data_IF_286260975527
#
_entry.id   IF_286260975527
#
_cell.length_a   1.000
_cell.length_b   1.000
_cell.length_c   1.000
_cell.angle_alpha   90.00
_cell.angle_beta   90.00
_cell.angle_gamma   90.00
#
_symmetry.space_group_name_H-M   'P 1'
#
loop_
_entity.id
_entity.type
_entity.pdbx_description
1 polymer ?
#
# COMPACT_ATOMS: atom_id res chain seq x y z
N UNK A 1 -10.07 -21.55 5.74
CA UNK A 1 -8.89 -20.66 5.55
C UNK A 1 -8.96 -20.40 3.45
N UNK A 2 -9.41 -19.32 3.38
CA UNK A 2 -9.86 -19.03 1.90
C UNK A 2 -8.14 -19.38 1.37
N UNK A 3 -8.58 -19.62 -0.12
CA UNK A 3 -7.00 -20.60 -0.85
C UNK A 3 -7.12 -19.06 -2.13
N UNK A 4 -6.07 -17.82 -2.06
CA UNK A 4 -5.24 -17.14 -2.81
C UNK A 4 -4.19 -18.09 -2.85
N UNK A 5 -3.85 -17.40 -4.66
CA UNK A 5 -2.41 -17.24 -5.08
C UNK A 5 -2.09 -15.90 -5.90
N UNK A 6 -0.56 -15.79 -5.82
CA UNK A 6 0.31 -14.62 -6.57
C UNK A 6 0.57 -15.42 -7.44
N UNK A 7 0.87 -14.53 -9.19
CA UNK A 7 1.37 -15.27 -10.25
C UNK A 7 2.88 -15.12 -9.86
N UNK A 8 3.44 -14.14 -9.14
CA UNK A 8 4.90 -14.35 -8.61
C UNK A 8 4.86 -15.91 -8.25
N UNK A 9 4.37 -16.56 -7.63
CA UNK A 9 4.45 -17.82 -6.52
C UNK A 9 4.44 -19.14 -7.88
N UNK A 10 4.82 -18.87 -8.89
CA UNK A 10 4.69 -20.32 -9.90
C UNK A 10 3.84 -21.19 -10.08
N UNK A 11 2.48 -21.36 -10.24
CA UNK A 11 1.07 -22.08 -10.47
C UNK A 11 1.06 -22.62 -12.12
N UNK A 12 1.56 -23.13 -12.25
CA UNK A 12 1.15 -23.79 -13.86
C UNK A 12 0.33 -24.24 -13.91
N UNK A 13 -0.55 -24.37 -13.57
CA UNK A 13 -2.28 -25.44 -12.89
C UNK A 13 -3.25 -24.01 -12.93
N UNK A 14 -3.84 -22.56 -13.39
CA UNK A 14 -4.76 -22.07 -12.92
C UNK A 14 -4.43 -21.40 -14.87
N UNK A 15 -5.74 -22.19 -15.35
CA UNK A 15 -5.64 -22.31 -16.54
C UNK A 15 -7.10 -20.36 -17.18
N UNK A 16 -7.39 -20.79 -16.43
CA UNK A 16 -9.34 -20.04 -16.65
C UNK A 16 -9.50 -19.46 -15.69
N UNK A 17 -10.08 -18.19 -15.76
CA UNK A 17 -10.82 -17.52 -14.56
C UNK A 17 -12.31 -17.44 -15.11
N UNK A 18 -13.31 -17.84 -13.26
CA UNK A 18 -14.60 -18.66 -13.97
C UNK A 18 -16.12 -17.13 -14.03
N UNK A 19 -15.10 -15.87 -14.56
CA UNK A 19 -15.99 -14.81 -15.07
C UNK A 19 -15.12 -14.17 -16.41
N UNK A 20 -13.66 -14.28 -16.72
CA UNK A 20 -13.43 -13.48 -18.73
C UNK A 20 -12.94 -14.98 -19.04
N UNK A 21 -12.90 -16.19 -18.52
CA UNK A 21 -12.23 -17.41 -19.41
C UNK A 21 -10.93 -17.40 -19.15
N UNK A 22 -10.51 -18.19 -20.52
CA UNK A 22 -8.83 -18.65 -20.45
C UNK A 22 -8.23 -17.06 -20.76
N UNK A 23 -6.86 -17.55 -20.46
CA UNK A 23 -6.40 -16.29 -20.80
C UNK A 23 -5.78 -15.95 -22.71
N UNK A 24 -6.10 -15.08 -22.94
CA UNK A 24 -6.50 -14.94 -24.76
C UNK A 24 -4.84 -15.66 -25.23
N UNK A 25 -4.91 -16.46 -25.94
CA UNK A 25 -4.34 -16.68 -26.56
C UNK A 25 -3.21 -15.54 -27.65
N UNK A 26 -1.76 -15.65 -27.43
CA UNK A 26 -1.12 -14.62 -28.27
C UNK A 26 -1.41 -14.51 -29.89
N UNK A 27 -2.35 -13.95 -30.15
CA UNK A 27 -2.44 -13.29 -31.91
C UNK A 27 -1.28 -13.71 -32.58
N UNK A 28 -1.93 -14.38 -33.55
CA UNK A 28 -0.66 -14.59 -34.50
C UNK A 28 -0.49 -13.83 -35.75
N UNK A 29 0.44 -13.29 -35.83
CA UNK A 29 1.45 -12.08 -36.59
C UNK A 29 0.77 -11.74 -37.29
N UNK A 30 -0.25 -12.15 -38.10
CA UNK A 30 -1.32 -10.80 -39.00
C UNK A 30 -2.03 -10.20 -38.16
N UNK A 31 -1.53 -9.90 -36.97
CA UNK A 31 -2.09 -8.97 -36.45
C UNK A 31 -1.10 -7.60 -36.46
N UNK A 32 -1.53 -6.42 -36.65
CA UNK A 32 -1.01 -4.76 -36.77
C UNK A 32 0.31 -5.00 -35.37
N UNK A 33 1.10 -4.05 -35.76
CA UNK A 33 1.71 -3.37 -34.14
C UNK A 33 0.51 -2.78 -33.01
N UNK A 34 -0.52 -2.63 -33.65
CA UNK A 34 -1.62 -1.57 -32.85
C UNK A 34 -2.54 -3.14 -31.99
N UNK A 35 -2.35 -4.65 -32.47
CA UNK A 35 -2.85 -5.52 -32.07
C UNK A 35 -2.05 -6.34 -30.87
N UNK A 36 -0.92 -6.22 -31.30
CA UNK A 36 0.25 -6.65 -30.49
C UNK A 36 0.72 -5.91 -29.29
N UNK A 37 0.78 -4.40 -29.05
CA UNK A 37 0.52 -3.88 -28.21
C UNK A 37 -0.37 -3.62 -27.38
N UNK A 38 -1.62 -4.17 -27.24
CA UNK A 38 -2.74 -4.24 -26.51
C UNK A 38 -3.09 -5.58 -26.06
N UNK A 39 -2.27 -6.67 -26.55
CA UNK A 39 -2.13 -7.94 -26.40
C UNK A 39 -1.06 -7.77 -25.17
N UNK A 40 0.10 -7.02 -25.86
CA UNK A 40 1.47 -6.91 -24.70
C UNK A 40 1.12 -6.56 -23.41
N UNK A 41 0.09 -5.04 -22.99
CA UNK A 41 -0.71 -4.21 -22.15
C UNK A 41 -1.73 -5.48 -21.62
N UNK A 42 -2.89 -6.26 -22.20
CA UNK A 42 -3.12 -7.27 -21.73
C UNK A 42 -2.76 -8.03 -21.05
N UNK A 43 -2.15 -8.66 -20.88
CA UNK A 43 -0.84 -9.82 -20.87
C UNK A 43 0.09 -8.99 -19.32
N UNK A 44 0.43 -8.26 -19.31
CA UNK A 44 0.95 -7.30 -18.56
C UNK A 44 -0.20 -6.70 -17.55
N UNK A 45 -0.86 -6.55 -17.88
CA UNK A 45 -2.17 -6.33 -16.19
C UNK A 45 -2.68 -7.55 -16.22
N UNK A 46 -2.09 -8.44 -16.60
CA UNK A 46 -2.78 -10.39 -16.02
C UNK A 46 -1.38 -10.85 -15.46
N UNK A 47 -0.32 -11.05 -15.69
CA UNK A 47 1.06 -10.66 -15.12
C UNK A 47 1.47 -10.78 -13.66
N UNK A 48 0.47 -9.89 -12.81
CA UNK A 48 0.42 -9.61 -11.52
C UNK A 48 -0.46 -9.90 -10.79
N UNK A 49 -1.58 -10.95 -11.60
CA UNK A 49 -3.20 -10.54 -11.02
C UNK A 49 -3.05 -11.74 -9.57
N UNK A 50 -3.42 -11.30 -8.43
CA UNK A 50 -3.95 -11.93 -7.77
C UNK A 50 -5.26 -12.54 -7.82
N UNK A 51 -5.25 -14.04 -7.66
CA UNK A 51 -6.02 -14.84 -7.72
C UNK A 51 -6.62 -15.51 -5.95
N UNK A 52 -8.31 -15.85 -6.48
CA UNK A 52 -9.05 -16.09 -4.87
C UNK A 52 -10.38 -17.38 -5.70
N UNK A 53 -9.90 -18.64 -5.03
CA UNK A 53 -10.98 -19.49 -5.08
C UNK A 53 -11.77 -19.57 -4.60
N UNK A 54 -13.16 -19.08 -4.73
CA UNK A 54 -14.44 -20.15 -4.21
C UNK A 54 -14.66 -20.85 -3.01
N UNK A 55 -14.70 -20.70 -2.00
CA UNK A 55 -14.89 -21.81 -0.99
C UNK A 55 -15.92 -23.16 -1.39
N UNK A 56 -17.11 -22.33 -2.26
CA UNK A 56 -18.10 -23.32 -2.48
C UNK A 56 -18.00 -24.15 -3.59
N UNK A 57 -17.60 -23.37 -4.78
CA UNK A 57 -17.31 -24.40 -6.01
C UNK A 57 -16.09 -24.51 -6.57
N UNK A 58 -15.74 -23.91 -6.09
CA UNK A 58 -13.77 -24.56 -6.36
C UNK A 58 -13.12 -23.92 -7.16
N UNK A 59 -14.23 -22.90 -7.76
CA UNK A 59 -13.30 -22.08 -8.99
C UNK A 59 -12.71 -20.94 -8.86
N UNK A 60 -11.79 -20.56 -9.60
CA UNK A 60 -11.10 -19.64 -9.32
C UNK A 60 -11.43 -18.40 -10.38
N UNK A 61 -10.88 -17.24 -9.39
CA UNK A 61 -11.20 -15.78 -9.85
C UNK A 61 -9.83 -15.19 -10.00
N UNK A 62 -9.79 -14.31 -11.15
CA UNK A 62 -8.91 -12.93 -10.95
C UNK A 62 -9.67 -11.88 -9.35
N UNK A 63 -8.53 -11.40 -8.48
CA UNK A 63 -9.47 -10.32 -7.45
C UNK A 63 -9.99 -9.23 -8.22
N UNK A 64 -9.71 -8.91 -9.30
CA UNK A 64 -10.44 -7.64 -10.23
C UNK A 64 -11.43 -8.11 -10.70
N UNK A 65 -12.02 -9.40 -11.25
CA UNK A 65 -12.99 -10.08 -12.01
C UNK A 65 -14.16 -10.28 -10.65
N UNK A 66 -13.68 -10.18 -9.55
CA UNK A 66 -14.67 -10.41 -8.46
C UNK A 66 -14.57 -8.93 -7.00
N UNK A 67 -13.87 -8.03 -7.76
CA UNK A 67 -13.91 -7.01 -6.89
C UNK A 67 -13.21 -6.74 -5.30
N UNK A 68 -12.50 -8.31 -5.04
CA UNK A 68 -11.27 -8.67 -4.29
C UNK A 68 -9.77 -7.72 -4.05
N UNK A 69 -9.36 -7.06 -3.55
CA UNK A 69 -7.53 -6.82 -3.17
C UNK A 69 -6.81 -7.87 -2.51
N UNK A 70 -5.98 -7.91 -2.90
CA UNK A 70 -4.99 -9.07 -2.26
C UNK A 70 -5.22 -8.61 -0.17
N UNK A 71 -4.87 -7.44 0.02
CA UNK A 71 -5.24 -7.75 1.11
C UNK A 71 -6.59 -7.76 1.76
N UNK A 72 -7.44 -7.70 1.06
CA UNK A 72 -9.18 -8.25 1.54
C UNK A 72 -9.06 -9.54 2.11
N UNK A 73 -8.47 -10.17 1.22
CA UNK A 73 -7.97 -11.55 1.21
C UNK A 73 -7.63 -12.14 2.55
N UNK A 74 -6.67 -11.38 3.22
CA UNK A 74 -6.30 -11.49 4.43
C UNK A 74 -7.05 -11.47 5.91
N UNK A 75 -8.18 -11.33 5.30
CA UNK A 75 -9.28 -10.99 6.14
C UNK A 75 -10.65 -11.71 5.94
N UNK A 76 -10.47 -12.02 4.80
CA UNK A 76 -11.67 -12.87 4.14
C UNK A 76 -11.97 -14.14 5.36
N UNK A 77 -12.99 -15.04 5.73
CA UNK A 77 -12.49 -16.47 6.24
C UNK A 77 -13.43 -17.34 5.18
N UNK A 78 -13.85 -17.26 4.82
CA UNK A 78 -14.64 -17.72 3.60
C UNK A 78 -15.24 -17.20 2.33
N UNK A 79 -14.78 -17.09 1.01
CA UNK A 79 -14.48 -16.61 -0.20
C UNK A 79 -15.71 -16.83 -0.94
N UNK A 80 -17.17 -16.30 -1.17
CA UNK A 80 -17.97 -16.75 -2.07
C UNK A 80 -18.36 -16.28 -3.43
N UNK A 81 -17.93 -16.23 -4.40
CA UNK A 81 -18.69 -16.09 -5.69
C UNK A 81 -19.82 -15.26 -6.07
N UNK A 82 -19.77 -14.66 -6.52
CA UNK A 82 -21.29 -13.90 -6.33
C UNK A 82 -22.54 -14.67 -7.40
N UNK A 83 -22.32 -15.93 -7.98
CA UNK A 83 -23.10 -17.26 -8.03
C UNK A 83 -23.50 -17.93 -6.87
N UNK A 84 -22.50 -17.92 -5.85
CA UNK A 84 -22.80 -18.90 -4.79
C UNK A 84 -23.32 -18.01 -3.44
N UNK A 85 -23.08 -16.25 -3.56
CA UNK A 85 -23.75 -15.73 -2.87
C UNK A 85 -25.02 -15.92 -3.09
N UNK A 86 -25.96 -15.88 -3.93
CA UNK A 86 -27.56 -15.89 -3.75
C UNK A 86 -27.61 -17.67 -3.12
N UNK A 87 -26.83 -18.21 -2.97
CA UNK A 87 -27.32 -19.91 -2.61
C UNK A 87 -26.91 -20.10 -1.07
N UNK A 88 -25.73 -19.34 -0.46
CA UNK A 88 -25.04 -19.65 0.60
C UNK A 88 -24.97 -18.37 1.56
N UNK A 89 -25.25 -16.99 0.84
CA UNK A 89 -24.87 -15.76 1.50
C UNK A 89 -23.52 -15.52 1.11
N UNK A 90 -23.01 -14.03 1.59
CA UNK A 90 -22.00 -13.29 0.98
C UNK A 90 -21.18 -14.05 1.82
N UNK A 91 -19.66 -13.61 1.28
CA UNK A 91 -18.47 -13.50 1.72
C UNK A 91 -18.19 -13.33 2.88
N UNK A 92 -17.50 -14.12 3.81
CA UNK A 92 -17.27 -14.26 5.27
C UNK A 92 -16.20 -13.30 5.76
N UNK A 93 -16.17 -12.84 6.84
CA UNK A 93 -15.06 -11.84 6.98
C UNK A 93 -14.39 -12.67 8.78
N UNK A 94 -13.26 -12.45 8.39
CA UNK A 94 -12.49 -13.12 9.89
C UNK A 94 -13.04 -12.42 11.03
N UNK A 95 -13.12 -13.04 12.13
CA UNK A 95 -13.54 -12.47 13.87
C UNK A 95 -11.98 -11.85 14.38
N UNK A 96 -12.14 -10.65 14.92
CA UNK A 96 -11.17 -9.94 15.47
C UNK A 96 -11.50 -10.57 16.54
N UNK A 97 -10.65 -11.90 16.71
CA UNK A 97 -10.89 -12.54 18.30
C UNK A 97 -9.41 -12.18 19.57
N UNK A 98 -8.38 -12.03 18.86
CA UNK A 98 -6.96 -11.35 19.23
C UNK A 98 -6.68 -9.45 18.82
N UNK A 99 -6.62 -8.82 19.61
CA UNK A 99 -6.16 -7.19 19.17
C UNK A 99 -4.24 -7.39 19.87
N UNK A 100 -3.20 -8.35 19.94
CA UNK A 100 -2.22 -8.73 20.51
C UNK A 100 -1.28 -9.49 19.58
N UNK A 101 -2.00 -10.29 18.51
CA UNK A 101 -1.15 -10.69 17.52
C UNK A 101 -1.45 -10.44 16.33
N UNK A 102 -0.62 -11.11 15.20
CA UNK A 102 -1.07 -10.79 13.74
C UNK A 102 -2.14 -11.56 13.27
N UNK A 103 -1.97 -13.04 13.77
CA UNK A 103 -3.29 -13.88 13.44
C UNK A 103 -4.16 -13.48 14.74
N UNK A 104 -4.92 -12.37 14.50
CA UNK A 104 -5.70 -11.76 15.03
C UNK A 104 -7.20 -12.89 15.37
N UNK A 105 -7.31 -14.22 14.59
CA UNK A 105 -8.21 -14.65 14.10
C UNK A 105 -8.29 -16.22 15.27
N UNK A 106 -6.77 -16.70 15.26
CA UNK A 106 -6.25 -17.71 15.87
C UNK A 106 -6.41 -17.76 17.14
N UNK A 107 -7.70 -17.95 17.93
CA UNK A 107 -8.02 -18.05 19.79
C UNK A 107 -6.90 -19.16 20.09
N UNK A 108 -5.91 -20.05 19.46
CA UNK A 108 -5.47 -20.95 20.44
C UNK A 108 -3.85 -19.64 20.78
N UNK A 109 -3.69 -18.79 20.21
CA UNK A 109 -2.40 -17.77 20.46
C UNK A 109 -2.97 -17.06 22.12
N UNK A 110 -4.18 -17.16 22.23
CA UNK A 110 -5.20 -15.76 23.31
C UNK A 110 -3.80 -15.96 24.08
N UNK A 111 -3.17 -17.09 25.17
CA UNK A 111 -2.24 -16.53 26.10
C UNK A 111 -0.82 -16.36 26.09
N UNK A 112 -0.58 -16.04 24.51
CA UNK A 112 1.01 -15.59 24.27
C UNK A 112 1.07 -14.61 24.64
N UNK A 113 2.27 -13.68 24.46
CA UNK A 113 2.72 -12.49 25.05
C UNK A 113 2.15 -11.73 23.43
N UNK A 114 1.94 -10.10 23.58
CA UNK A 114 1.80 -9.08 22.63
C UNK A 114 2.61 -8.82 22.17
N UNK A 115 2.81 -9.00 20.43
CA UNK A 115 3.76 -8.50 19.41
C UNK A 115 3.80 -7.52 18.84
N UNK A 116 5.04 -7.22 19.17
CA UNK A 116 5.09 -5.49 18.29
C UNK A 116 4.38 -5.08 17.27
N UNK A 117 3.99 -3.91 16.78
CA UNK A 117 3.72 -3.33 16.02
C UNK A 117 1.68 -3.83 16.15
N UNK A 118 1.33 -4.72 16.70
CA UNK A 118 -0.15 -5.31 16.68
C UNK A 118 -1.11 -3.89 17.46
N UNK A 119 -2.70 -4.08 17.62
CA UNK A 119 -3.42 -2.61 18.12
C UNK A 119 -3.08 -2.29 19.46
N UNK A 120 -2.87 -3.75 20.57
CA UNK A 120 -2.66 -3.72 21.50
C UNK A 120 -0.95 -3.02 22.21
N UNK A 121 -0.66 -3.75 21.10
CA UNK A 121 1.32 -3.02 21.49
C UNK A 121 0.93 -1.24 21.27
N UNK A 122 0.68 -0.86 19.96
CA UNK A 122 0.91 0.43 20.16
C UNK A 122 0.18 1.32 20.76
N UNK A 123 -1.42 1.06 21.02
CA UNK A 123 -1.74 1.58 22.64
C UNK A 123 -1.27 1.78 23.78
N UNK A 124 -0.64 0.70 24.19
CA UNK A 124 0.26 0.34 25.12
C UNK A 124 1.45 1.29 25.05
N UNK A 125 2.31 1.25 23.61
CA UNK A 125 3.58 2.07 23.47
C UNK A 125 3.05 3.58 23.60
N UNK A 126 2.04 4.20 22.82
CA UNK A 126 1.85 5.72 22.76
C UNK A 126 1.23 5.90 24.40
N UNK A 127 1.39 5.18 25.24
CA UNK A 127 1.23 5.58 26.99
C UNK A 127 2.45 5.79 27.30
N UNK A 128 3.50 4.87 26.84
CA UNK A 128 4.53 4.55 27.48
C UNK A 128 5.75 5.77 26.61
N UNK A 129 5.39 5.96 25.37
CA UNK A 129 6.33 6.68 24.50
C UNK A 129 6.77 8.23 24.91
N UNK A 130 5.96 8.59 25.95
CA UNK A 130 6.10 9.70 26.71
C UNK A 130 7.04 9.67 27.64
N UNK A 131 7.60 8.53 28.27
CA UNK A 131 9.11 7.77 28.79
C UNK A 131 10.13 7.82 28.40
N UNK A 132 10.19 8.18 27.07
CA UNK A 132 11.27 7.95 25.96
C UNK A 132 11.80 9.05 26.83
N UNK A 133 13.31 8.71 26.87
CA UNK A 133 14.32 10.41 26.90
C UNK A 133 14.24 10.87 25.50
N UNK A 134 14.16 12.27 25.44
CA UNK A 134 14.35 12.96 24.62
C UNK A 134 15.92 13.02 24.12
N UNK A 135 16.20 13.12 22.65
CA UNK A 135 17.26 13.07 22.52
C UNK A 135 17.94 14.61 22.65
N UNK A 136 19.41 14.54 23.13
CA UNK A 136 20.23 15.74 23.37
C UNK A 136 20.97 16.44 22.57
N UNK A 137 21.71 17.57 22.40
CA UNK A 137 22.45 17.94 21.17
C UNK A 137 23.69 17.25 21.11
N UNK A 138 24.21 16.33 21.87
CA UNK A 138 24.77 15.01 20.92
C UNK A 138 24.33 14.06 20.18
N UNK A 139 22.99 13.78 19.93
CA UNK A 139 22.09 12.90 18.67
C UNK A 139 21.64 14.08 17.78
N UNK A 140 20.77 15.06 18.25
CA UNK A 140 19.83 16.02 17.12
C UNK A 140 20.63 17.63 17.03
N UNK A 141 20.50 18.19 16.63
CA UNK A 141 20.99 19.98 16.39
C UNK A 141 19.29 20.29 16.05
N UNK A 142 18.76 21.30 16.48
CA UNK A 142 17.53 21.80 16.11
C UNK A 142 18.10 23.25 15.81
N UNK A 143 17.33 23.66 14.49
CA UNK A 143 17.88 24.95 14.03
C UNK A 143 16.45 25.62 13.42
N UNK A 144 16.46 26.88 13.43
CA UNK A 144 15.67 27.36 12.58
C UNK A 144 14.74 27.28 11.37
N UNK A 145 15.81 27.27 10.21
CA UNK A 145 15.87 27.21 9.28
C UNK A 145 17.19 26.25 8.47
N UNK A 146 16.71 26.26 7.12
CA UNK A 146 18.00 26.08 6.26
C UNK A 146 18.96 27.05 5.55
N UNK A 147 18.85 28.39 6.00
CA UNK A 147 19.89 29.46 6.27
C UNK A 147 20.90 28.86 8.03
N UNK A 148 20.37 29.13 8.92
CA UNK A 148 20.77 28.26 10.26
C UNK A 148 21.21 27.17 9.97
N UNK A 149 20.90 26.17 9.13
CA UNK A 149 21.39 24.44 8.89
C UNK A 149 22.88 24.97 7.88
N UNK A 150 22.38 25.90 6.66
CA UNK A 150 24.02 26.31 6.34
C UNK A 150 25.16 26.44 6.73
N UNK A 151 24.85 27.11 8.00
CA UNK A 151 25.88 27.71 8.59
C UNK A 151 26.36 26.90 9.70
N UNK A 152 25.65 26.01 10.49
CA UNK A 152 25.86 24.84 11.05
C UNK A 152 26.65 23.28 10.63
N UNK A 153 26.16 23.58 9.40
CA UNK A 153 26.45 21.82 8.77
C UNK A 153 27.66 22.10 7.99
N UNK A 154 29.14 21.64 8.69
CA UNK A 154 30.33 21.36 8.00
C UNK A 154 30.00 20.34 7.09
N UNK A 155 30.13 20.73 5.86
CA UNK A 155 30.16 19.97 4.59
C UNK A 155 31.50 18.72 4.68
N UNK A 156 32.60 19.29 5.20
CA UNK A 156 34.06 18.74 5.47
C UNK A 156 34.30 17.32 6.04
N UNK A 157 32.94 17.94 7.14
CA UNK A 157 33.22 16.54 8.72
C UNK A 157 32.63 15.79 8.41
N UNK A 158 32.81 14.72 8.89
CA UNK A 158 31.81 13.30 9.49
C UNK A 158 30.39 14.18 9.77
N UNK A 159 29.63 13.71 9.27
CA UNK A 159 28.42 13.77 9.85
C UNK A 159 27.96 13.07 10.60
N UNK A 160 27.79 13.24 12.11
CA UNK A 160 27.25 12.17 13.05
C UNK A 160 25.96 12.31 13.73
N UNK A 161 25.28 13.60 14.10
CA UNK A 161 24.12 13.87 14.28
C UNK A 161 23.15 14.19 13.34
N UNK A 162 21.81 14.27 13.60
CA UNK A 162 20.61 14.60 12.78
C UNK A 162 20.45 16.17 13.32
N UNK A 163 19.81 16.51 12.14
CA UNK A 163 18.87 17.95 12.22
C UNK A 163 17.56 17.94 11.95
N UNK A 164 17.11 18.48 12.92
CA UNK A 164 15.74 19.09 13.34
C UNK A 164 15.58 20.37 12.54
N UNK A 165 14.90 20.60 11.44
CA UNK A 165 15.36 21.99 11.17
C UNK A 165 13.92 22.20 10.84
N UNK A 166 13.17 23.28 11.41
CA UNK A 166 11.95 23.67 11.58
C UNK A 166 10.98 24.73 10.92
N UNK A 167 12.10 25.43 9.26
CA UNK A 167 11.71 25.80 8.59
C UNK A 167 12.04 25.81 7.37
N UNK A 168 11.57 24.94 6.05
CA UNK A 168 11.99 24.54 4.90
C UNK A 168 12.55 26.02 4.22
N UNK A 169 12.63 26.96 4.81
CA UNK A 169 13.11 28.47 4.36
C UNK A 169 14.84 28.06 4.09
N UNK A 170 15.30 28.60 2.88
CA UNK A 170 16.96 28.52 2.65
C UNK A 170 17.25 27.23 2.98
N UNK A 171 16.35 25.56 2.37
CA UNK A 171 16.89 24.40 2.36
C UNK A 171 17.04 24.68 0.89
N UNK A 172 16.49 25.40 0.28
CA UNK A 172 16.23 25.07 -1.76
C UNK A 172 15.68 23.79 -2.25
N UNK A 173 14.37 23.40 -0.72
CA UNK A 173 13.95 22.58 -1.13
C UNK A 173 12.42 22.56 -2.19
N UNK A 174 12.32 22.27 -2.91
CA UNK A 174 10.68 22.59 -3.85
C UNK A 174 9.91 21.58 -3.44
N UNK A 175 8.73 21.92 -2.06
CA UNK A 175 7.73 21.74 -1.75
C UNK A 175 6.45 21.56 -2.92
N UNK A 176 5.20 20.92 -2.37
CA UNK A 176 3.94 21.62 -2.87
C UNK A 176 3.44 22.51 -2.16
N UNK A 177 2.69 23.52 -2.63
CA UNK A 177 1.84 24.92 -2.52
C UNK A 177 1.12 23.95 -1.00
N UNK A 178 1.30 25.10 0.14
CA UNK A 178 0.14 24.93 1.37
C UNK A 178 -1.04 24.47 1.22
N UNK A 179 -1.67 23.39 1.40
CA UNK A 179 -3.01 22.91 0.73
C UNK A 179 -2.76 21.42 0.07
N UNK A 180 -1.79 21.02 -0.67
CA UNK A 180 -1.54 19.77 -1.36
C UNK A 180 -1.53 18.88 -0.39
N UNK A 181 -2.74 17.83 -0.97
CA UNK A 181 -3.20 16.62 0.30
C UNK A 181 -2.68 15.93 -0.62
N UNK A 182 -3.24 14.19 0.52
CA UNK A 182 -3.66 13.10 -0.27
C UNK A 182 -4.06 12.77 -1.86
N UNK A 183 -5.59 13.71 -1.67
CA UNK A 183 -6.37 13.67 -2.98
C UNK A 183 -5.28 14.10 -4.24
N UNK A 184 -4.69 15.04 -4.15
CA UNK A 184 -3.68 15.68 -5.40
C UNK A 184 -3.00 14.50 -5.40
N UNK A 185 -2.48 13.57 -4.74
CA UNK A 185 -1.19 13.03 -4.87
C UNK A 185 -2.32 11.62 -5.57
N UNK A 186 -2.89 11.35 -5.16
CA UNK A 186 -4.07 10.15 -5.81
C UNK A 186 -4.33 10.37 -6.93
N UNK A 187 -5.16 12.10 -7.62
CA UNK A 187 -4.87 12.59 -8.60
C UNK A 187 -3.65 12.66 -9.84
N UNK A 188 -2.18 12.94 -9.10
CA UNK A 188 -1.25 12.92 -9.64
C UNK A 188 -0.82 11.76 -10.18
N UNK A 189 -0.65 10.49 -9.23
CA UNK A 189 -0.03 9.03 -9.67
C UNK A 189 -1.38 8.03 -10.42
N UNK A 190 -2.86 8.13 -9.98
CA UNK A 190 -3.76 7.95 -10.49
C UNK A 190 -4.42 6.58 -9.42
N UNK A 191 -5.54 6.55 -9.68
CA UNK A 191 -6.48 5.47 -8.60
C UNK A 191 -5.90 4.39 -8.68
N UNK A 192 -5.72 3.54 -9.89
CA UNK A 192 -5.41 2.64 -10.25
C UNK A 192 -3.82 1.94 -10.27
N UNK A 193 -3.02 3.20 -9.59
CA UNK A 193 -1.55 2.59 -8.90
C UNK A 193 -1.43 1.73 -8.36
N UNK A 194 -0.91 0.22 -8.04
CA UNK A 194 -0.61 -0.20 -7.24
C UNK A 194 0.25 -0.08 -6.32
N UNK A 195 0.59 -0.11 -5.33
CA UNK A 195 1.24 0.47 -4.00
C UNK A 195 1.94 -0.30 -2.73
N UNK A 196 2.82 -0.45 -2.74
CA UNK A 196 3.35 -1.22 -1.54
C UNK A 196 2.59 -0.79 -0.16
N UNK A 197 1.76 -1.70 0.70
CA UNK A 197 0.98 -1.42 1.66
C UNK A 197 0.88 -2.18 2.93
N UNK A 198 1.19 -1.65 3.91
CA UNK A 198 1.91 -2.56 5.05
C UNK A 198 0.16 -2.27 5.97
N UNK A 199 -0.52 -3.51 6.59
CA UNK A 199 -1.08 -3.53 7.33
C UNK A 199 -0.62 -3.80 8.42
N UNK A 200 -0.28 -2.81 9.21
CA UNK A 200 0.21 -2.39 10.45
C UNK A 200 0.11 -3.69 11.43
N UNK A 201 -0.67 -3.63 11.89
CA UNK A 201 -1.45 -4.86 12.60
C UNK A 201 -0.98 -5.88 12.51
N UNK A 202 -1.13 -6.39 11.03
CA UNK A 202 -0.32 -7.58 10.66
C UNK A 202 1.30 -7.89 10.42
N UNK A 203 1.90 -6.67 10.40
CA UNK A 203 3.27 -6.26 10.20
C UNK A 203 3.64 -7.00 8.58
N UNK A 204 2.76 -7.33 7.84
CA UNK A 204 2.75 -7.44 6.73
C UNK A 204 2.42 -6.61 5.10
N UNK A 205 2.89 -6.69 4.11
CA UNK A 205 3.22 -5.93 3.04
C UNK A 205 2.25 -5.93 1.93
N UNK A 206 1.03 -5.61 1.33
CA UNK A 206 0.14 -6.36 0.07
C UNK A 206 -0.01 -5.59 -0.68
N UNK A 207 -0.18 -5.91 -1.80
CA UNK A 207 -0.36 -4.63 -3.11
C UNK A 207 -1.62 -3.77 -2.77
N UNK A 208 -1.94 -2.98 -3.44
CA UNK A 208 -2.94 -2.21 -2.67
C UNK A 208 -3.45 -0.70 -3.93
N UNK A 209 -4.42 -1.11 -4.50
CA UNK A 209 -4.27 0.30 -5.24
C UNK A 209 -4.50 1.70 -4.62
N UNK A 210 -3.64 2.87 -5.00
CA UNK A 210 -3.62 3.97 -4.27
C UNK A 210 -4.88 4.51 -3.91
N UNK A 211 -5.73 4.70 -5.00
CA UNK A 211 -7.73 4.64 -5.00
C UNK A 211 -8.13 4.19 -3.46
N UNK A 212 -7.98 3.14 -3.42
CA UNK A 212 -8.30 2.13 -2.12
C UNK A 212 -7.58 2.55 -0.83
N UNK A 213 -6.29 2.95 -0.90
CA UNK A 213 -5.44 3.67 0.22
C UNK A 213 -6.33 4.77 0.47
N UNK A 214 -6.39 5.77 -0.42
CA UNK A 214 -7.40 6.93 -0.04
C UNK A 214 -8.88 6.83 0.43
N UNK A 215 -9.80 5.76 -0.09
CA UNK A 215 -10.93 5.23 0.40
C UNK A 215 -10.60 5.30 2.16
N UNK A 216 -9.60 4.13 2.26
CA UNK A 216 -9.21 3.98 3.78
C UNK A 216 -9.06 4.58 4.20
N UNK A 217 -8.31 5.50 4.19
CA UNK A 217 -7.49 6.66 4.96
C UNK A 217 -8.81 7.37 4.61
N UNK A 218 -9.86 8.06 3.96
CA UNK A 218 -10.89 8.85 4.03
C UNK A 218 -12.14 8.52 5.30
N UNK A 219 -12.03 6.88 5.31
CA UNK A 219 -12.81 6.36 6.38
C UNK A 219 -13.27 6.92 7.61
N UNK A 220 -14.11 6.66 7.96
CA UNK A 220 -14.63 7.55 9.82
C UNK A 220 -14.40 6.38 10.26
N UNK A 221 -14.59 5.20 10.07
CA UNK A 221 -13.97 3.82 10.99
C UNK A 221 -13.10 3.15 10.16
N UNK A 222 -11.59 2.62 10.88
CA UNK A 222 -11.13 1.98 10.58
C UNK A 222 -10.05 1.12 11.43
N UNK A 223 -11.22 -0.46 11.39
CA UNK A 223 -10.77 -1.55 11.34
C UNK A 223 -9.26 -2.12 11.80
N UNK A 224 -8.57 -1.74 10.53
CA UNK A 224 -7.41 -1.83 10.49
C UNK A 224 -6.09 -0.19 10.00
N UNK A 225 -5.17 -0.67 9.99
CA UNK A 225 -3.80 0.32 9.79
C UNK A 225 -3.40 0.16 9.26
N UNK A 226 -3.21 1.02 7.76
CA UNK A 226 -2.29 1.02 7.01
C UNK A 226 -1.73 1.98 6.88
N UNK A 227 -0.42 1.83 6.10
CA UNK A 227 0.61 2.06 6.15
C UNK A 227 1.78 1.97 4.54
N UNK A 228 1.83 3.38 3.95
CA UNK A 228 2.44 3.30 2.61
C UNK A 228 3.97 4.01 2.99
N UNK A 229 5.24 2.67 2.99
CA UNK A 229 6.59 3.12 3.15
C UNK A 229 7.24 4.06 1.78
N UNK A 230 6.77 3.38 0.36
CA UNK A 230 8.00 3.82 -0.69
C UNK A 230 6.49 4.05 -1.35
N UNK A 231 5.98 5.17 -1.47
CA UNK A 231 5.42 5.94 -3.14
C UNK A 231 6.27 6.43 -3.77
N UNK A 232 7.01 5.47 -5.06
CA UNK A 232 8.04 6.43 -5.93
C UNK A 232 7.22 6.70 -6.92
N UNK A 233 7.39 8.53 -7.18
CA UNK A 233 6.97 9.15 -8.24
C UNK A 233 7.93 10.21 -8.99
N UNK A 234 9.06 10.04 -8.91
CA UNK A 234 10.24 10.61 -9.98
C UNK A 234 9.96 10.50 -11.28
N UNK A 235 9.41 9.29 -11.83
CA UNK A 235 8.84 9.09 -12.73
C UNK A 235 7.62 9.46 -13.42
N UNK A 236 6.74 10.19 -12.76
CA UNK A 236 4.98 10.72 -12.80
C UNK A 236 6.02 11.96 -13.57
N UNK A 237 5.93 12.18 -15.31
CA UNK A 237 5.75 13.20 -15.76
C UNK A 237 5.19 14.45 -15.14
N UNK A 238 3.12 13.36 -14.70
CA UNK A 238 2.60 14.91 -13.93
C UNK A 238 3.06 15.62 -12.98
N UNK A 239 3.96 14.57 -12.05
CA UNK A 239 4.40 14.94 -10.91
C UNK A 239 5.77 16.11 -10.92
N UNK A 240 6.90 15.74 -12.11
CA UNK A 240 7.56 16.42 -12.89
C UNK A 240 7.26 17.98 -13.02
N UNK A 241 6.04 18.39 -13.64
CA UNK A 241 5.44 19.59 -13.74
C UNK A 241 4.79 20.33 -12.77
N UNK A 242 4.22 19.50 -11.49
CA UNK A 242 4.24 19.99 -10.10
C UNK A 242 5.33 21.25 -9.83
N UNK A 243 6.38 20.60 -9.74
CA UNK A 243 7.83 21.67 -9.58
C UNK A 243 8.02 22.47 -10.41
N UNK A 244 8.16 22.17 -12.17
CA UNK A 244 8.46 23.47 -12.54
C UNK A 244 7.17 24.45 -12.93
N UNK A 245 6.12 24.08 -12.77
CA UNK A 245 5.00 25.26 -12.76
C UNK A 245 5.66 26.22 -11.68
N UNK A 246 6.39 26.33 -10.60
CA UNK A 246 6.77 26.86 -9.47
C UNK A 246 7.85 27.81 -9.74
N UNK A 247 8.72 26.99 -10.91
CA UNK A 247 9.75 27.86 -11.70
C UNK A 247 9.56 29.28 -11.90
N UNK A 248 8.40 29.49 -12.89
CA UNK A 248 7.63 30.79 -13.73
C UNK A 248 7.20 31.83 -12.58
N UNK A 249 6.99 31.39 -11.11
CA UNK A 249 6.11 32.47 -10.17
C UNK A 249 7.25 32.93 -9.24
N UNK A 250 8.44 32.89 -9.82
CA UNK A 250 10.04 33.19 -9.05
C UNK A 250 11.27 32.82 -9.77
N UNK A 251 10.87 33.48 -11.18
CA UNK A 251 11.67 34.07 -11.95
C UNK A 251 11.20 35.77 -12.27
#
# INVERSE_FOLDING_TARGET
MVKTVNEKSGVGAINECGICGPVPAKPSVKGGQQQANLFEEAMQQQANTFWIRCDLCNRWYHGKCVNVEEYESALIDEFHCGCCTVTKGPTTMKQVLLDHRYSFEDATQMNKPTQIGTKRFIEEFKKKSESIPLATEEHVITVEDGYKFAETFNRKDVWKQLYLISSVDGLGLQLPEKGFSLKNCVDVVGVNRMVDTIDVYKQHTYQMSFGRFYELFMAKERPRLYNILSLEFSNSKRYANLTYDNQQKYS
#
